data_IF_262040499134
#
_entry.id   IF_262040499134
#
_cell.length_a   1.000
_cell.length_b   1.000
_cell.length_c   1.000
_cell.angle_alpha   90.00
_cell.angle_beta   90.00
_cell.angle_gamma   90.00
#
_symmetry.space_group_name_H-M   'P 1'
#
loop_
_entity.id
_entity.type
_entity.pdbx_description
1 polymer ?
#
# COMPACT_ATOMS: atom_id res chain seq x y z
N UNK A 1 -1.61 3.12 -18.69
CA UNK A 1 -2.05 2.27 -17.76
C UNK A 1 -1.98 3.57 -16.05
N UNK A 2 -2.76 3.21 -15.89
CA UNK A 2 -3.56 3.90 -14.45
C UNK A 2 -2.14 3.80 -13.04
N UNK A 3 -1.36 4.41 -12.60
CA UNK A 3 -0.08 4.24 -11.41
C UNK A 3 -0.71 4.16 -9.97
N UNK A 4 -1.19 3.40 -9.18
CA UNK A 4 -1.03 3.34 -7.97
C UNK A 4 -0.25 2.97 -7.05
N UNK A 5 -0.13 3.53 -5.97
CA UNK A 5 0.91 3.82 -4.89
C UNK A 5 -0.08 2.52 -3.21
N UNK A 6 0.76 1.65 -3.16
CA UNK A 6 -0.04 1.23 -1.90
C UNK A 6 1.12 1.40 -0.78
N UNK A 7 1.28 2.20 0.08
CA UNK A 7 2.00 2.78 1.22
C UNK A 7 1.72 1.52 2.46
N UNK A 8 2.77 0.72 2.71
CA UNK A 8 2.59 -0.50 4.00
C UNK A 8 2.36 -1.79 3.16
N UNK A 9 2.91 -2.33 4.26
CA UNK A 9 3.01 -3.83 3.44
C UNK A 9 2.77 -5.15 5.02
N UNK A 10 2.15 -4.40 5.68
CA UNK A 10 1.71 -5.01 7.31
C UNK A 10 0.78 -6.06 6.90
N UNK A 11 -0.26 -6.13 8.21
CA UNK A 11 -0.77 -6.91 8.49
C UNK A 11 -2.78 -7.27 7.19
N UNK A 12 -2.37 -5.42 6.87
CA UNK A 12 -3.63 -4.98 5.90
C UNK A 12 -3.04 -5.09 4.93
N UNK A 13 -1.95 -4.56 4.35
CA UNK A 13 -1.36 -4.24 3.00
C UNK A 13 -1.13 -5.24 2.04
N UNK A 14 0.04 -6.68 3.44
CA UNK A 14 0.44 -7.34 2.49
C UNK A 14 -0.99 -8.59 1.99
N UNK A 15 -2.01 -8.49 2.64
CA UNK A 15 -3.37 -9.29 1.98
C UNK A 15 -4.17 -8.88 1.03
N UNK A 16 -3.95 -7.44 1.01
CA UNK A 16 -4.54 -6.61 -0.01
C UNK A 16 -3.62 -6.58 -1.32
N UNK A 17 -2.44 -6.77 -1.18
CA UNK A 17 -1.36 -7.11 -2.60
C UNK A 17 -2.23 -8.39 -3.63
N UNK A 18 -2.23 -9.60 -2.68
CA UNK A 18 -3.42 -10.68 -2.23
C UNK A 18 -4.46 -10.54 -3.35
N UNK A 19 -5.20 -9.77 -3.16
CA UNK A 19 -6.44 -9.46 -3.33
C UNK A 19 -6.25 -8.45 -4.74
N UNK A 20 -5.46 -7.92 -4.72
CA UNK A 20 -4.93 -6.87 -6.12
C UNK A 20 -4.60 -7.70 -7.15
N UNK A 21 -3.55 -8.67 -7.06
CA UNK A 21 -2.93 -9.44 -7.98
C UNK A 21 -4.00 -10.37 -8.33
N UNK A 22 -5.03 -11.13 -7.68
CA UNK A 22 -6.42 -12.42 -8.14
C UNK A 22 -6.80 -11.05 -8.88
N UNK A 23 -7.48 -9.88 -8.85
CA UNK A 23 -8.11 -9.35 -9.40
C UNK A 23 -7.57 -8.57 -10.79
N UNK A 24 -6.13 -8.84 -10.66
CA UNK A 24 -5.82 -8.77 -12.31
C UNK A 24 -5.98 -9.14 -13.00
N UNK A 25 -5.72 -10.45 -12.52
CA UNK A 25 -5.76 -12.27 -13.10
C UNK A 25 -6.87 -12.14 -13.76
N UNK A 26 -7.84 -11.90 -13.00
CA UNK A 26 -9.18 -12.12 -13.41
C UNK A 26 -10.00 -11.51 -14.02
N UNK A 27 -8.88 -10.39 -14.84
CA UNK A 27 -9.29 -8.86 -15.48
C UNK A 27 -10.13 -7.98 -14.68
N UNK A 28 -10.60 -7.80 -13.14
CA UNK A 28 -10.86 -6.86 -12.64
C UNK A 28 -10.73 -5.64 -12.50
N UNK A 29 -9.16 -5.60 -12.68
CA UNK A 29 -8.67 -4.88 -12.06
C UNK A 29 -7.35 -4.75 -12.93
N UNK A 30 -6.82 -3.43 -13.63
CA UNK A 30 -6.35 -2.47 -14.54
C UNK A 30 -5.31 -1.62 -13.88
N UNK A 31 -3.98 -1.63 -13.19
CA UNK A 31 -3.17 -0.68 -12.83
C UNK A 31 -1.94 -1.37 -12.83
N UNK A 32 -1.05 -0.30 -13.02
CA UNK A 32 0.38 -0.45 -12.34
C UNK A 32 0.60 -0.20 -10.52
N UNK A 33 0.73 -1.41 -10.09
CA UNK A 33 1.03 -1.52 -9.22
C UNK A 33 2.52 -1.28 -8.24
N UNK A 34 2.85 0.31 -7.47
CA UNK A 34 3.99 -0.05 -6.95
C UNK A 34 3.69 0.10 -5.22
N UNK A 35 3.95 -1.02 -4.56
CA UNK A 35 4.32 -1.67 -3.32
C UNK A 35 5.25 -0.61 -2.42
N UNK A 36 5.07 0.16 -1.47
CA UNK A 36 5.99 0.76 -0.73
C UNK A 36 6.14 0.33 1.07
N UNK A 37 7.01 -0.10 1.22
CA UNK A 37 7.39 -0.01 2.43
C UNK A 37 8.89 -0.12 3.32
N UNK A 38 9.11 0.35 4.13
CA UNK A 38 11.53 0.28 5.01
C UNK A 38 11.34 -0.98 5.11
N UNK A 39 10.34 -1.76 6.14
CA UNK A 39 10.11 -2.60 6.91
C UNK A 39 10.78 -3.66 6.59
N UNK A 40 11.72 -4.98 7.54
CA UNK A 40 11.78 -6.26 7.08
C UNK A 40 10.60 -6.97 7.57
N UNK A 41 10.38 -7.96 6.85
CA UNK A 41 9.71 -9.24 7.40
C UNK A 41 9.95 -9.51 8.69
N UNK A 42 9.61 -9.97 9.45
CA UNK A 42 10.25 -10.10 10.74
C UNK A 42 9.07 -11.72 11.59
N UNK A 43 9.93 -12.54 11.94
CA UNK A 43 9.05 -13.67 12.72
C UNK A 43 7.28 -13.80 13.33
N UNK A 44 7.34 -12.41 13.69
CA UNK A 44 6.14 -12.14 14.38
C UNK A 44 5.20 -12.24 13.64
N UNK A 45 5.44 -11.35 12.15
CA UNK A 45 4.31 -11.33 10.88
C UNK A 45 3.79 -12.43 10.03
N UNK A 46 4.47 -13.57 10.20
CA UNK A 46 4.08 -14.49 9.68
C UNK A 46 3.18 -14.72 9.84
N UNK A 47 2.37 -14.71 11.49
CA UNK A 47 1.09 -14.99 12.03
C UNK A 47 -0.24 -14.20 11.57
N UNK A 48 0.10 -13.33 11.18
CA UNK A 48 -0.98 -12.15 10.92
C UNK A 48 -0.76 -11.52 9.19
N UNK A 49 0.13 -11.84 8.76
CA UNK A 49 0.82 -11.37 7.60
C UNK A 49 0.98 -11.71 6.25
N UNK A 50 0.67 -11.70 5.28
CA UNK A 50 0.90 -12.62 3.93
C UNK A 50 2.64 -12.51 3.72
N UNK A 51 2.92 -12.96 4.42
CA UNK A 51 4.26 -13.84 4.39
C UNK A 51 4.76 -15.00 4.82
N UNK A 52 5.65 -15.77 4.07
CA UNK A 52 6.46 -16.98 4.37
C UNK A 52 7.37 -17.07 5.11
N UNK A 53 7.61 -18.44 6.30
CA UNK A 53 9.04 -18.10 6.84
C UNK A 53 10.38 -17.94 6.24
N UNK A 54 10.85 -18.23 5.05
CA UNK A 54 11.56 -17.93 3.64
C UNK A 54 11.66 -16.59 3.77
N UNK A 55 10.54 -15.91 4.12
CA UNK A 55 10.63 -14.08 4.00
C UNK A 55 11.45 -13.38 4.75
N UNK A 56 11.81 -14.03 5.90
CA UNK A 56 11.91 -13.30 7.12
C UNK A 56 14.04 -12.85 6.90
N UNK A 57 13.63 -11.43 7.17
CA UNK A 57 14.73 -10.48 6.78
C UNK A 57 14.96 -9.93 5.33
N UNK A 58 13.98 -10.21 4.83
CA UNK A 58 13.71 -9.41 3.63
C UNK A 58 12.98 -8.44 3.58
N UNK A 59 12.76 -7.31 2.66
CA UNK A 59 12.21 -6.63 2.97
C UNK A 59 10.90 -6.61 2.21
N UNK A 60 9.94 -6.26 2.95
CA UNK A 60 8.66 -6.61 2.52
C UNK A 60 8.05 -6.45 1.53
N UNK A 61 7.94 -5.03 0.75
CA UNK A 61 7.47 -4.32 0.01
C UNK A 61 8.47 -5.33 -1.45
N UNK A 62 9.11 -5.82 -1.19
CA UNK A 62 9.88 -6.53 -2.21
C UNK A 62 9.89 -8.02 -2.28
N UNK A 63 9.16 -8.23 -1.61
CA UNK A 63 9.16 -9.89 -0.89
C UNK A 63 7.73 -10.03 -2.10
N UNK A 64 6.84 -9.30 -1.74
CA UNK A 64 5.55 -9.01 -2.45
C UNK A 64 5.21 -8.58 -3.71
N UNK A 65 6.32 -7.78 -4.59
CA UNK A 65 6.52 -7.12 -5.89
C UNK A 65 7.00 -8.58 -6.30
N UNK A 66 8.12 -9.10 -5.75
CA UNK A 66 8.68 -10.33 -6.75
C UNK A 66 7.36 -11.77 -7.01
N UNK A 67 6.83 -11.74 -5.55
CA UNK A 67 5.75 -12.53 -5.19
C UNK A 67 4.95 -12.43 -6.62
N UNK A 68 4.00 -11.30 -6.49
CA UNK A 68 2.94 -10.98 -7.38
C UNK A 68 3.28 -10.10 -8.28
N UNK A 69 4.42 -9.75 -8.84
CA UNK A 69 4.70 -9.18 -10.10
C UNK A 69 4.15 -7.64 -10.07
N UNK A 70 4.35 -7.13 -9.16
CA UNK A 70 4.38 -5.70 -8.72
C UNK A 70 5.51 -4.62 -8.51
N UNK A 71 5.36 -3.75 -8.57
CA UNK A 71 6.94 -2.58 -8.23
C UNK A 71 7.03 -2.60 -6.79
N UNK A 72 8.40 -2.10 -6.30
CA UNK A 72 8.57 -1.74 -4.94
C UNK A 72 9.61 -0.86 -5.27
N UNK A 73 9.04 0.07 -3.47
CA UNK A 73 10.03 0.56 -3.09
C UNK A 73 10.33 0.66 -1.84
N UNK A 74 11.57 0.16 -1.69
CA UNK A 74 12.15 -0.03 -0.14
C UNK A 74 12.30 1.28 0.90
N UNK A 75 11.59 2.13 0.93
CA UNK A 75 11.45 3.23 1.71
C UNK A 75 10.17 3.48 1.63
N UNK A 76 10.02 4.68 3.05
CA UNK A 76 9.57 5.04 3.44
C UNK A 76 8.83 6.40 2.59
N UNK A 77 7.78 6.29 2.48
CA UNK A 77 6.90 7.78 1.18
C UNK A 77 6.85 9.13 2.10
N UNK A 78 7.84 9.87 2.20
CA UNK A 78 7.95 11.09 3.38
C UNK A 78 7.72 12.46 2.42
N UNK A 79 7.73 12.44 1.21
CA UNK A 79 7.76 13.69 0.51
C UNK A 79 6.48 13.70 -0.49
N UNK A 80 5.79 14.55 -0.50
CA UNK A 80 4.51 14.74 -1.71
C UNK A 80 5.19 14.62 -2.98
N UNK A 81 6.57 14.73 -3.47
CA UNK A 81 6.94 14.76 -4.53
C UNK A 81 6.85 13.40 -5.21
N UNK A 82 6.89 12.76 -4.32
CA UNK A 82 7.15 11.06 -4.43
C UNK A 82 5.71 10.68 -4.81
N UNK A 83 4.67 11.12 -4.92
CA UNK A 83 3.23 10.93 -5.15
C UNK A 83 3.00 11.36 -6.55
N UNK A 84 3.78 11.79 -7.45
CA UNK A 84 3.30 12.16 -8.53
C UNK A 84 3.20 11.40 -9.39
N UNK A 85 3.98 10.38 -9.21
CA UNK A 85 3.50 9.18 -11.12
C UNK A 85 2.21 8.90 -10.76
N UNK A 86 1.53 8.95 -9.01
CA UNK A 86 0.63 7.81 -8.97
C UNK A 86 -1.19 8.79 -9.23
N UNK A 87 -1.76 8.07 -9.41
CA UNK A 87 -3.03 8.72 -9.74
C UNK A 87 -3.83 8.37 -8.55
N UNK A 88 -3.64 7.27 -7.46
CA UNK A 88 -4.22 6.94 -6.30
C UNK A 88 -3.31 6.39 -5.49
N UNK A 89 -3.79 6.66 -4.42
CA UNK A 89 -2.50 6.61 -2.94
C UNK A 89 -3.81 5.70 -2.00
N UNK A 90 -2.82 4.35 -1.77
CA UNK A 90 -3.59 3.72 -0.37
C UNK A 90 -2.55 3.61 0.53
N UNK A 91 -3.58 4.20 1.87
CA UNK A 91 -2.43 3.79 2.54
C UNK A 91 -2.63 2.60 3.93
N UNK A 92 -2.24 1.91 4.12
CA UNK A 92 -2.08 0.72 5.16
C UNK A 92 -1.10 0.27 5.99
N UNK A 93 -0.24 1.81 6.34
CA UNK A 93 0.59 1.93 6.95
C UNK A 93 0.35 2.55 8.71
N UNK A 94 1.12 2.70 9.94
CA UNK A 94 0.81 2.77 10.94
C UNK A 94 1.25 4.35 11.62
N UNK A 95 1.94 4.51 10.27
CA UNK A 95 3.44 6.01 10.21
C UNK A 95 1.77 7.22 10.57
N UNK A 96 1.69 7.88 11.03
CA UNK A 96 0.57 8.98 11.16
C UNK A 96 1.04 10.18 10.18
N UNK A 97 2.37 10.17 10.74
CA UNK A 97 3.02 10.98 9.13
C UNK A 97 3.00 11.56 7.85
N UNK A 98 3.00 10.10 7.60
CA UNK A 98 2.89 9.56 6.40
C UNK A 98 1.58 9.58 5.79
N UNK A 99 0.78 9.48 6.55
CA UNK A 99 -0.74 9.18 6.22
C UNK A 99 -1.37 10.83 5.77
N UNK A 100 -0.93 11.80 7.01
CA UNK A 100 -1.57 12.75 7.33
C UNK A 100 -0.71 13.64 5.86
N UNK A 101 0.37 13.68 5.53
CA UNK A 101 1.22 14.20 4.33
C UNK A 101 0.35 13.61 3.10
N UNK A 102 -0.23 12.16 2.63
CA UNK A 102 -1.06 11.43 1.61
C UNK A 102 -2.14 12.40 1.41
N UNK A 103 -2.94 12.75 3.06
CA UNK A 103 -4.30 13.32 2.82
C UNK A 103 -4.61 15.28 2.57
N UNK A 104 -3.43 15.71 2.21
CA UNK A 104 -2.69 16.93 2.09
C UNK A 104 -2.53 17.11 0.92
N UNK A 105 -1.81 16.39 0.66
CA UNK A 105 -1.32 16.17 -1.07
C UNK A 105 -2.18 16.58 -2.47
N UNK A 106 -3.55 16.23 -2.17
CA UNK A 106 -4.40 16.62 -3.03
C UNK A 106 -4.81 15.60 -4.40
N UNK A 107 -3.52 14.13 -3.84
CA UNK A 107 -4.39 12.98 -4.85
C UNK A 107 -5.34 12.21 -4.07
N UNK A 108 -6.39 11.70 -5.36
CA UNK A 108 -7.53 10.71 -4.30
C UNK A 108 -6.18 9.73 -3.40
N UNK A 109 -6.94 9.53 -2.54
CA UNK A 109 -6.77 8.41 -1.26
C UNK A 109 -7.90 7.62 -0.77
N UNK A 110 -7.16 6.18 -0.24
CA UNK A 110 -7.79 5.21 0.21
C UNK A 110 -7.27 5.25 1.56
N UNK A 111 -7.38 5.53 3.07
CA UNK A 111 -6.64 4.59 4.27
C UNK A 111 -7.54 3.97 4.81
N UNK A 112 -6.81 2.49 4.56
CA UNK A 112 -7.30 1.15 5.31
C UNK A 112 -6.31 1.17 7.34
N UNK A 113 -7.03 1.21 7.93
CA UNK A 113 -7.06 1.11 9.55
C UNK A 113 -7.68 -0.45 9.69
N UNK A 114 -6.72 -0.79 10.72
CA UNK A 114 -7.17 -2.07 11.92
C UNK A 114 -6.79 -1.33 12.78
N UNK A 115 -7.67 -2.27 14.47
CA UNK A 115 -6.88 -2.02 15.51
C UNK A 115 -7.85 -3.16 16.47
N UNK A 116 -7.40 -3.93 16.69
CA UNK A 116 -7.95 -5.70 17.19
C UNK A 116 -8.90 -6.03 16.31
N UNK A 117 -10.24 -6.17 16.65
CA UNK A 117 -11.48 -6.18 15.92
C UNK A 117 -11.72 -5.59 15.17
N UNK A 118 -11.61 -4.04 15.00
CA UNK A 118 -12.19 -2.62 14.50
C UNK A 118 -11.20 -2.70 13.52
N UNK A 119 -11.75 -2.28 12.05
CA UNK A 119 -11.49 -2.04 11.01
C UNK A 119 -12.17 -0.49 10.22
N UNK A 120 -10.90 0.20 9.91
CA UNK A 120 -11.91 1.49 8.99
C UNK A 120 -11.54 1.59 7.61
N UNK A 121 -12.19 2.35 6.89
CA UNK A 121 -11.81 2.84 5.54
C UNK A 121 -12.29 4.31 5.50
N UNK A 122 -11.44 4.87 5.21
CA UNK A 122 -11.49 6.22 5.00
C UNK A 122 -10.65 6.64 3.50
N UNK A 123 -11.75 7.26 2.78
CA UNK A 123 -11.22 7.62 1.25
C UNK A 123 -11.05 9.27 1.27
N UNK A 124 -10.72 10.15 0.73
CA UNK A 124 -10.68 11.48 0.12
C UNK A 124 -10.10 11.99 -1.31
N UNK A 125 -10.94 13.20 -1.87
CA UNK A 125 -9.97 13.28 -3.26
C UNK A 125 -10.31 14.79 -3.30
N UNK A 126 -9.87 15.45 -3.50
CA UNK A 126 -9.69 16.71 -3.66
C UNK A 126 -10.77 17.54 -4.77
N UNK A 127 -11.91 17.75 -4.38
CA UNK A 127 -12.83 18.28 -5.03
C UNK A 127 -12.41 19.83 -6.00
N UNK A 128 -12.77 19.56 -7.21
CA UNK A 128 -12.28 20.85 -8.13
C UNK A 128 -13.64 21.61 -8.00
N UNK A 129 -13.60 22.67 -7.70
CA UNK A 129 -14.88 23.51 -7.60
C UNK A 129 -15.07 23.58 -8.67
N UNK A 130 -16.64 23.24 -8.44
CA UNK A 130 -17.26 22.83 -9.83
C UNK A 130 -17.69 24.22 -9.82
N UNK A 131 -17.49 25.02 -10.60
CA UNK A 131 -17.83 26.34 -10.80
C UNK A 131 -19.03 26.22 -11.71
#
# INVERSE_FOLDING_TARGET
MRRILLMGCGGIGSWLVLFMAHGRRNSLFHADVTLADPDVVEPKNILYSNFLPEDIGKNKAEVLAERYCFKSIRREITKPSQLKPFVLVITATDNGYSRVMVHKSGKPWIDLRCKGRAYAVFTGCRRKNMR
#
